data_IF_697741242426
#
_entry.id   IF_697741242426
#
_cell.length_a   1.000
_cell.length_b   1.000
_cell.length_c   1.000
_cell.angle_alpha   90.00
_cell.angle_beta   90.00
_cell.angle_gamma   90.00
#
_symmetry.space_group_name_H-M   'P 1'
#
loop_
_entity.id
_entity.type
_entity.pdbx_description
1 polymer ?
#
# COMPACT_ATOMS: atom_id res chain seq x y z
N UNK A 1 28.55 -39.17 -32.41
CA UNK A 1 27.83 -40.84 -31.64
C UNK A 1 27.51 -41.18 -30.86
N UNK A 2 26.79 -41.35 -29.67
CA UNK A 2 25.49 -42.14 -29.88
C UNK A 2 26.43 -43.83 -29.94
N UNK A 3 26.27 -44.53 -29.01
CA UNK A 3 25.33 -44.65 -27.77
C UNK A 3 26.22 -46.37 -27.37
N UNK A 4 26.02 -46.92 -26.05
CA UNK A 4 24.49 -47.62 -25.52
C UNK A 4 25.18 -47.74 -24.30
N UNK A 5 24.08 -48.06 -22.77
CA UNK A 5 22.97 -49.33 -22.43
C UNK A 5 23.60 -50.25 -22.39
N UNK A 6 23.52 -51.15 -21.13
CA UNK A 6 22.86 -51.44 -20.31
C UNK A 6 22.88 -52.18 -19.22
N UNK A 7 21.77 -52.04 -18.45
CA UNK A 7 21.02 -53.85 -17.68
C UNK A 7 20.86 -53.26 -16.38
N UNK A 8 20.08 -53.64 -15.38
CA UNK A 8 19.45 -53.74 -14.16
C UNK A 8 19.67 -54.85 -13.74
N UNK A 9 19.39 -55.26 -12.11
CA UNK A 9 19.26 -56.35 -11.50
C UNK A 9 19.85 -57.13 -10.04
N UNK A 10 19.58 -56.68 -8.87
CA UNK A 10 18.80 -57.19 -7.73
C UNK A 10 19.76 -58.40 -6.99
N UNK A 11 20.21 -58.60 -6.28
CA UNK A 11 19.58 -59.55 -4.66
C UNK A 11 20.66 -59.75 -3.50
N UNK A 12 20.23 -59.90 -1.97
CA UNK A 12 20.64 -59.73 -0.63
C UNK A 12 21.73 -60.53 -0.51
N UNK A 13 22.97 -60.78 0.72
CA UNK A 13 23.21 -60.63 1.75
C UNK A 13 23.84 -60.70 2.23
N UNK A 14 23.87 -60.61 3.71
CA UNK A 14 25.11 -61.05 5.00
C UNK A 14 25.99 -60.48 5.25
N UNK A 15 25.59 -59.77 6.75
CA UNK A 15 26.33 -59.56 7.92
C UNK A 15 27.55 -59.78 8.25
N UNK A 16 28.37 -58.62 9.07
CA UNK A 16 29.14 -58.75 10.10
C UNK A 16 29.85 -57.69 10.76
N UNK A 17 29.81 -57.24 11.99
CA UNK A 17 29.52 -56.03 12.35
C UNK A 17 31.33 -55.87 12.91
N UNK A 18 32.28 -54.87 12.61
CA UNK A 18 33.08 -54.76 13.55
C UNK A 18 33.05 -52.82 13.88
N UNK A 19 32.94 -52.46 15.25
CA UNK A 19 32.85 -51.47 15.87
C UNK A 19 34.25 -50.84 15.82
N UNK A 20 34.19 -50.02 15.01
CA UNK A 20 35.51 -48.73 15.72
C UNK A 20 34.82 -47.39 15.59
N UNK A 21 34.78 -46.86 16.77
CA UNK A 21 35.19 -45.55 17.19
C UNK A 21 35.89 -44.52 16.50
N UNK A 22 35.49 -43.89 15.61
CA UNK A 22 35.75 -42.38 14.78
C UNK A 22 35.14 -41.53 15.05
N UNK A 23 34.82 -40.69 15.80
CA UNK A 23 33.77 -39.63 16.04
C UNK A 23 34.47 -38.91 14.97
N UNK A 24 34.36 -38.88 13.43
CA UNK A 24 34.21 -37.87 12.77
C UNK A 24 33.53 -36.45 13.38
N UNK A 25 34.09 -35.63 13.75
CA UNK A 25 33.36 -34.23 13.97
C UNK A 25 33.03 -33.36 12.79
N UNK A 26 31.60 -33.76 12.51
CA UNK A 26 30.49 -33.77 11.66
C UNK A 26 30.70 -31.46 11.50
N UNK A 27 31.83 -31.23 10.35
CA UNK A 27 31.90 -29.99 10.48
C UNK A 27 30.30 -29.71 9.49
N UNK A 28 29.59 -29.69 10.60
CA UNK A 28 28.37 -28.63 10.53
C UNK A 28 29.01 -27.43 9.75
N UNK A 29 28.52 -27.51 8.10
CA UNK A 29 29.18 -26.23 7.13
C UNK A 29 28.18 -25.41 7.77
N UNK A 30 28.64 -24.30 8.82
CA UNK A 30 27.49 -23.34 9.06
C UNK A 30 27.98 -22.37 7.53
N UNK A 31 27.15 -23.26 6.59
CA UNK A 31 26.23 -21.62 5.78
C UNK A 31 25.09 -21.72 6.81
N UNK A 32 25.04 -21.19 7.72
CA UNK A 32 23.89 -19.89 8.06
C UNK A 32 23.43 -19.32 6.75
N UNK A 33 22.21 -19.29 6.29
CA UNK A 33 22.07 -18.60 5.07
C UNK A 33 22.25 -17.59 5.15
N UNK A 34 22.86 -16.74 4.50
CA UNK A 34 23.56 -14.90 4.58
C UNK A 34 22.20 -14.11 4.00
N UNK A 35 20.95 -14.51 4.37
CA UNK A 35 19.81 -13.68 4.00
C UNK A 35 19.50 -12.35 4.50
N UNK A 36 19.49 -11.33 4.01
CA UNK A 36 18.76 -10.71 4.93
C UNK A 36 17.39 -9.89 4.61
N UNK A 37 16.79 -9.26 5.23
CA UNK A 37 15.06 -8.66 5.16
C UNK A 37 15.48 -7.09 4.91
N UNK A 38 14.82 -6.74 3.45
CA UNK A 38 14.73 -5.17 3.29
C UNK A 38 13.35 -5.10 3.37
N UNK A 39 13.29 -3.80 3.87
CA UNK A 39 12.10 -3.29 3.62
C UNK A 39 12.41 -2.03 3.00
N UNK A 40 11.33 -1.82 1.82
CA UNK A 40 11.37 -0.26 1.28
C UNK A 40 9.37 0.33 0.65
N UNK A 41 9.72 1.10 0.00
CA UNK A 41 8.52 1.62 -0.55
C UNK A 41 7.59 2.17 0.55
N UNK A 42 6.25 1.89 0.20
CA UNK A 42 5.12 2.31 1.48
C UNK A 42 4.79 1.51 2.60
N UNK A 43 4.40 1.45 3.32
CA UNK A 43 4.27 0.68 4.87
C UNK A 43 3.46 -0.95 4.47
N UNK A 44 2.08 -0.62 3.17
CA UNK A 44 2.07 -1.91 2.78
C UNK A 44 2.59 -2.88 2.14
N UNK A 45 4.09 -2.26 1.95
CA UNK A 45 4.61 -3.32 1.01
C UNK A 45 5.21 -4.21 2.16
N UNK A 46 5.33 -5.74 0.87
CA UNK A 46 6.19 -7.05 2.18
C UNK A 46 7.38 -6.69 1.94
N UNK A 47 7.79 -7.03 2.94
CA UNK A 47 9.51 -7.06 3.70
C UNK A 47 9.80 -8.20 2.06
N UNK A 48 11.04 -7.90 1.42
CA UNK A 48 11.56 -8.92 0.89
C UNK A 48 12.96 -9.52 1.15
N UNK A 49 13.19 -10.95 0.98
CA UNK A 49 14.46 -11.61 1.53
C UNK A 49 15.80 -11.69 0.53
N UNK A 50 16.51 -11.34 0.51
CA UNK A 50 17.90 -11.17 -0.65
C UNK A 50 18.94 -12.13 0.54
N UNK A 51 19.67 -12.36 -0.82
CA UNK A 51 20.84 -13.07 -0.80
C UNK A 51 21.82 -12.56 -0.39
N UNK A 52 23.03 -12.73 0.45
CA UNK A 52 24.36 -11.50 0.77
C UNK A 52 25.07 -12.33 0.28
N UNK A 53 25.34 -13.69 -0.46
CA UNK A 53 26.73 -13.85 -0.85
C UNK A 53 27.37 -13.44 -1.86
N UNK A 54 26.31 -12.64 -2.41
CA UNK A 54 26.64 -11.84 -4.00
C UNK A 54 27.53 -10.50 -3.51
N UNK A 55 28.27 -9.85 -4.45
CA UNK A 55 28.65 -8.70 -4.40
C UNK A 55 28.05 -7.63 -4.08
N UNK A 56 27.92 -6.17 -3.43
CA UNK A 56 27.30 -5.34 -3.06
C UNK A 56 26.36 -4.71 -4.34
N UNK A 57 26.96 -4.58 -5.54
CA UNK A 57 26.41 -4.19 -6.29
C UNK A 57 25.86 -5.08 -7.40
N UNK A 58 26.10 -6.29 -6.77
CA UNK A 58 24.77 -7.36 -7.48
C UNK A 58 23.39 -7.28 -6.61
N UNK A 59 23.34 -6.95 -5.36
CA UNK A 59 22.63 -7.08 -4.42
C UNK A 59 21.47 -5.83 -4.63
N UNK A 60 22.52 -4.44 -4.79
CA UNK A 60 22.36 -3.01 -4.83
C UNK A 60 21.19 -3.10 -6.84
N UNK A 61 22.17 -3.96 -7.23
CA UNK A 61 21.20 -4.03 -8.72
C UNK A 61 19.78 -4.72 -8.77
N UNK A 62 19.73 -6.16 -7.79
CA UNK A 62 18.88 -6.58 -7.69
C UNK A 62 17.41 -5.86 -6.82
N UNK A 63 17.79 -5.11 -5.89
CA UNK A 63 16.94 -4.23 -5.35
C UNK A 63 16.62 -2.93 -5.98
N UNK A 64 17.56 -2.52 -6.66
CA UNK A 64 16.68 -1.33 -7.58
C UNK A 64 15.99 -1.19 -8.35
N UNK A 65 15.93 -2.69 -8.94
CA UNK A 65 15.11 -3.69 -9.84
C UNK A 65 13.67 -3.99 -9.87
N UNK A 66 14.37 -4.48 -8.70
CA UNK A 66 12.48 -4.50 -7.68
C UNK A 66 12.01 -3.59 -6.91
N UNK A 67 12.59 -2.48 -6.92
CA UNK A 67 12.54 -0.97 -5.74
C UNK A 67 11.45 -0.64 -6.80
N UNK A 68 12.18 -0.50 -8.02
CA UNK A 68 11.33 0.46 -9.04
C UNK A 68 10.30 -0.02 -9.50
N UNK A 69 10.42 -1.71 -10.16
CA UNK A 69 9.15 -2.24 -10.30
C UNK A 69 7.50 -2.01 -9.43
N UNK A 70 8.09 -2.61 -7.97
CA UNK A 70 6.88 -2.77 -7.19
C UNK A 70 6.53 -1.05 -7.00
N UNK A 71 7.29 -0.03 -6.80
CA UNK A 71 6.56 1.03 -6.77
C UNK A 71 6.06 1.78 -7.28
N UNK A 72 6.92 1.74 -9.00
CA UNK A 72 5.79 2.19 -10.06
C UNK A 72 4.40 1.56 -10.07
N UNK A 73 4.11 0.17 -10.06
CA UNK A 73 3.41 -0.12 -10.12
C UNK A 73 2.05 -0.04 -9.05
N UNK A 74 2.78 0.46 -7.72
CA UNK A 74 1.86 0.55 -6.77
C UNK A 74 1.06 2.25 -7.09
N UNK A 75 2.13 2.96 -7.54
CA UNK A 75 1.92 4.38 -7.87
C UNK A 75 0.75 4.47 -8.59
N UNK A 76 0.94 3.47 -9.77
CA UNK A 76 0.04 3.77 -11.02
C UNK A 76 -1.61 2.85 -10.19
N UNK A 77 -1.42 2.21 -9.68
CA UNK A 77 -2.51 2.05 -8.95
C UNK A 77 -3.70 2.57 -7.90
N UNK A 78 -2.63 2.99 -7.26
CA UNK A 78 -3.19 4.02 -6.51
C UNK A 78 -3.47 5.31 -6.53
N UNK A 79 -3.00 5.92 -8.28
CA UNK A 79 -3.36 7.30 -8.56
C UNK A 79 -4.92 6.82 -8.79
N UNK A 80 -4.86 5.32 -9.78
CA UNK A 80 -6.22 5.52 -10.53
C UNK A 80 -6.96 5.09 -9.40
N UNK A 81 -6.67 4.96 -8.26
CA UNK A 81 -8.03 4.72 -7.41
C UNK A 81 -8.14 5.99 -6.58
N UNK A 82 -6.97 6.55 -6.76
CA UNK A 82 -7.21 7.88 -5.76
C UNK A 82 -7.99 9.05 -6.64
N UNK A 83 -8.17 8.96 -8.29
CA UNK A 83 -8.69 9.73 -8.69
C UNK A 83 -10.62 9.20 -9.13
N UNK A 84 -10.39 8.11 -8.64
CA UNK A 84 -11.89 7.64 -8.82
C UNK A 84 -12.84 7.75 -7.56
N UNK A 85 -12.09 7.91 -6.66
CA UNK A 85 -12.45 8.26 -5.18
C UNK A 85 -12.69 9.66 -4.75
N UNK A 86 -11.76 10.63 -5.38
CA UNK A 86 -11.57 12.16 -5.25
C UNK A 86 -12.83 12.28 -6.35
N UNK A 87 -13.03 11.59 -7.67
CA UNK A 87 -14.41 12.36 -8.30
C UNK A 87 -15.55 11.48 -7.85
N UNK A 88 -15.67 10.51 -6.73
CA UNK A 88 -16.84 10.12 -6.31
C UNK A 88 -17.09 11.07 -5.52
N UNK A 89 -16.39 11.70 -4.47
CA UNK A 89 -16.76 12.39 -3.80
C UNK A 89 -17.13 14.03 -4.35
N UNK A 90 -16.37 14.77 -5.33
CA UNK A 90 -16.58 15.68 -5.55
C UNK A 90 -18.12 15.72 -6.53
N UNK A 91 -18.30 14.31 -6.64
CA UNK A 91 -19.95 14.52 -7.36
C UNK A 91 -21.10 14.57 -5.91
N UNK A 92 -20.56 14.07 -4.75
CA UNK A 92 -21.49 13.60 -3.76
C UNK A 92 -21.34 15.37 -3.33
N UNK A 93 -20.35 16.00 -3.22
CA UNK A 93 -20.35 17.16 -2.98
C UNK A 93 -21.43 17.93 -3.43
N UNK A 94 -21.39 18.01 -4.68
CA UNK A 94 -21.97 18.49 -5.85
C UNK A 94 -23.83 18.50 -5.73
N UNK A 95 -24.03 17.24 -5.47
CA UNK A 95 -25.36 16.73 -5.62
C UNK A 95 -25.71 17.42 -4.31
N UNK A 96 -25.25 17.33 -3.03
CA UNK A 96 -25.84 17.87 -1.15
C UNK A 96 -25.58 19.48 -1.88
N UNK A 97 -24.99 20.31 -2.61
CA UNK A 97 -25.53 21.47 -2.65
C UNK A 97 -26.64 21.73 -3.39
N UNK A 98 -27.08 21.16 -4.63
CA UNK A 98 -28.04 21.03 -5.28
C UNK A 98 -29.26 20.81 -4.95
N UNK A 99 -29.41 19.84 -4.22
CA UNK A 99 -30.54 19.47 -2.78
C UNK A 99 -30.83 20.44 -2.22
N UNK A 100 -29.66 21.34 -1.60
CA UNK A 100 -30.20 22.52 -0.80
C UNK A 100 -31.19 23.51 -1.28
N UNK A 101 -30.80 23.96 -2.93
CA UNK A 101 -31.06 24.90 -3.12
C UNK A 101 -32.94 24.35 -3.17
N UNK A 102 -32.55 22.87 -4.01
CA UNK A 102 -34.40 22.55 -4.83
C UNK A 102 -35.08 22.63 -3.51
N UNK A 103 -34.79 22.37 -2.29
CA UNK A 103 -35.44 22.62 -1.05
C UNK A 103 -36.32 23.87 -0.66
N UNK A 104 -35.53 25.00 -1.11
CA UNK A 104 -35.66 26.57 -1.00
C UNK A 104 -37.17 27.12 -2.54
N UNK A 105 -36.86 26.46 -3.77
CA UNK A 105 -37.81 26.47 -4.47
C UNK A 105 -39.29 25.82 -4.68
N UNK A 106 -38.85 24.55 -3.49
CA UNK A 106 -40.24 24.19 -3.74
C UNK A 106 -41.53 24.82 -2.46
N UNK A 107 -41.58 25.85 -2.32
CA UNK A 107 -41.74 26.73 -1.19
C UNK A 107 -43.15 27.70 -1.46
N UNK A 108 -42.98 28.12 -3.11
CA UNK A 108 -44.19 28.65 -4.00
C UNK A 108 -44.85 27.86 -4.49
N UNK A 109 -45.81 27.13 -3.76
CA UNK A 109 -46.59 26.23 -4.81
C UNK A 109 -47.91 26.44 -3.45
N UNK A 110 -48.46 27.58 -4.77
CA UNK A 110 -50.65 27.46 -4.59
C UNK A 110 -51.17 28.50 -4.07
N UNK A 111 -51.20 29.76 -4.42
CA UNK A 111 -52.34 30.81 -4.43
C UNK A 111 -53.06 30.70 -5.59
N UNK A 112 -54.13 29.34 -4.90
CA UNK A 112 -55.37 29.73 -6.10
C UNK A 112 -56.58 30.35 -5.14
N UNK A 113 -56.97 31.26 -5.78
CA UNK A 113 -58.38 31.59 -5.00
C UNK A 113 -59.34 30.53 -5.79
N UNK A 114 -59.90 30.18 -5.16
CA UNK A 114 -61.40 29.38 -5.48
C UNK A 114 -62.55 29.26 -4.32
N UNK A 115 -63.62 30.08 -4.52
CA UNK A 115 -64.62 29.97 -4.43
C UNK A 115 -65.32 30.54 -2.98
N UNK A 116 -66.85 31.29 -3.16
CA UNK A 116 -67.78 30.79 -2.95
C UNK A 116 -68.09 30.50 -1.74
N UNK A 117 -69.12 31.45 -1.55
CA UNK A 117 -70.21 31.92 -0.06
C UNK A 117 -70.65 30.77 0.25
N UNK A 118 -71.41 30.30 1.52
CA UNK A 118 -72.60 30.23 2.25
C UNK A 118 -72.12 28.36 2.06
N UNK A 119 -72.51 27.58 3.82
CA UNK A 119 -73.15 27.84 4.86
C UNK A 119 -73.42 26.89 5.98
N UNK A 120 -73.46 26.93 7.11
CA UNK A 120 -73.52 26.11 8.02
C UNK A 120 -72.47 25.76 9.26
N UNK A 121 -73.38 26.12 10.44
CA UNK A 121 -72.64 25.97 11.46
C UNK A 121 -72.86 24.76 12.61
N UNK A 122 -72.00 23.76 12.73
CA UNK A 122 -72.07 22.75 13.77
C UNK A 122 -70.20 22.28 14.65
N UNK A 123 -70.65 22.80 16.01
CA UNK A 123 -69.23 22.68 16.39
C UNK A 123 -69.36 20.77 17.20
N UNK A 124 -68.31 20.56 17.51
CA UNK A 124 -67.98 19.57 18.43
C UNK A 124 -66.40 18.72 18.02
N UNK A 125 -65.69 19.04 18.55
CA UNK A 125 -64.42 17.89 19.60
C UNK A 125 -63.41 17.66 18.35
N UNK A 126 -62.03 17.50 18.73
CA UNK A 126 -61.06 17.49 17.97
C UNK A 126 -60.06 16.07 17.73
N UNK A 127 -59.62 16.16 16.46
CA UNK A 127 -58.71 15.36 16.24
C UNK A 127 -57.29 15.89 16.11
N UNK A 128 -56.78 15.40 17.47
CA UNK A 128 -54.81 15.33 17.67
C UNK A 128 -54.35 15.15 16.15
N UNK A 129 -53.38 15.64 15.14
CA UNK A 129 -51.99 14.79 15.42
C UNK A 129 -51.12 15.94 15.61
N UNK A 130 -50.24 15.81 16.36
CA UNK A 130 -49.21 16.26 16.66
C UNK A 130 -48.01 15.33 16.92
N UNK A 131 -47.56 15.22 15.83
CA UNK A 131 -45.57 15.18 15.76
C UNK A 131 -45.50 15.35 14.23
N UNK A 132 -45.24 15.97 13.89
CA UNK A 132 -43.94 16.70 12.82
C UNK A 132 -42.76 16.29 13.45
N UNK A 133 -42.42 15.20 12.80
CA UNK A 133 -40.75 14.77 13.37
C UNK A 133 -40.07 16.04 12.22
N UNK A 134 -39.95 17.07 12.34
CA UNK A 134 -39.52 17.79 11.22
C UNK A 134 -38.21 18.97 12.72
N UNK A 135 -37.13 18.14 12.77
CA UNK A 135 -35.86 18.05 12.92
C UNK A 135 -35.19 17.38 13.35
N UNK A 136 -34.18 17.13 12.66
CA UNK A 136 -32.97 16.43 12.13
C UNK A 136 -31.70 16.30 10.80
N UNK A 137 -32.84 16.97 9.40
CA UNK A 137 -31.98 16.53 8.24
C UNK A 137 -30.42 17.80 8.54
N UNK A 138 -31.26 18.90 8.53
CA UNK A 138 -29.81 19.90 8.26
C UNK A 138 -28.81 19.57 9.17
N UNK A 139 -29.35 19.01 10.37
CA UNK A 139 -27.58 18.72 11.21
C UNK A 139 -26.83 17.51 10.56
N UNK A 140 -27.63 16.32 9.78
CA UNK A 140 -26.72 15.74 9.41
C UNK A 140 -25.82 15.86 8.20
N UNK A 141 -26.47 16.39 7.64
CA UNK A 141 -26.25 17.16 6.20
C UNK A 141 -25.06 17.72 6.29
N UNK A 142 -24.83 18.63 6.76
CA UNK A 142 -24.02 19.81 7.72
C UNK A 142 -22.61 18.80 7.86
N UNK A 143 -22.69 17.52 8.76
CA UNK A 143 -21.81 16.71 9.08
C UNK A 143 -21.36 15.95 8.20
N UNK A 144 -22.17 15.51 7.47
CA UNK A 144 -21.47 14.50 6.17
C UNK A 144 -20.82 15.28 5.21
N UNK A 145 -21.14 16.43 4.85
CA UNK A 145 -20.50 17.36 4.12
C UNK A 145 -19.26 17.62 4.63
N UNK A 146 -18.78 18.02 5.98
CA UNK A 146 -17.80 18.64 6.54
C UNK A 146 -16.82 17.40 6.64
N UNK A 147 -17.35 15.81 6.46
CA UNK A 147 -16.60 14.40 6.64
C UNK A 147 -16.15 14.19 5.32
N UNK A 148 -17.04 14.58 4.70
CA UNK A 148 -16.90 14.54 2.97
C UNK A 148 -15.60 15.57 2.35
N UNK A 149 -15.66 16.52 2.73
CA UNK A 149 -14.56 17.71 2.85
C UNK A 149 -13.13 17.00 3.01
N UNK A 150 -13.21 16.99 4.45
CA UNK A 150 -12.15 16.26 5.23
C UNK A 150 -11.68 14.78 4.42
N UNK A 151 -12.00 13.85 4.06
CA UNK A 151 -11.78 12.86 2.82
C UNK A 151 -11.33 13.22 1.99
N UNK A 152 -11.88 14.29 1.07
CA UNK A 152 -11.26 15.11 0.14
C UNK A 152 -9.60 15.56 0.42
N UNK A 153 -9.39 16.28 1.17
CA UNK A 153 -8.23 16.32 2.03
C UNK A 153 -7.57 15.29 1.98
N UNK A 154 -7.65 14.57 2.52
CA UNK A 154 -6.78 13.21 3.44
C UNK A 154 -6.50 12.62 1.46
N UNK A 155 -7.53 12.58 0.41
CA UNK A 155 -6.89 12.05 -0.58
C UNK A 155 -6.22 12.69 -1.36
N UNK A 156 -6.49 13.99 -1.22
CA UNK A 156 -5.51 14.82 -2.14
C UNK A 156 -4.03 14.92 -1.25
N UNK A 157 -3.64 15.31 0.07
CA UNK A 157 -2.16 14.57 0.71
C UNK A 157 -1.60 13.34 -0.06
N UNK A 158 -2.54 11.89 0.07
CA UNK A 158 -2.41 10.90 -0.54
C UNK A 158 -1.63 11.18 -1.54
N UNK A 159 -2.24 11.70 -2.73
CA UNK A 159 -2.13 11.55 -4.43
C UNK A 159 -0.84 12.11 -4.07
N UNK A 160 -0.81 13.21 -3.24
CA UNK A 160 0.91 14.39 -3.73
C UNK A 160 2.06 13.46 -3.42
N UNK A 161 1.72 12.72 -2.18
CA UNK A 161 2.83 11.48 -1.76
C UNK A 161 3.33 10.24 -3.06
N UNK A 162 1.89 10.28 -3.12
CA UNK A 162 2.00 9.07 -4.55
C UNK A 162 2.61 9.79 -5.90
N UNK A 163 2.90 11.46 -6.00
CA UNK A 163 3.29 11.76 -6.99
C UNK A 163 4.45 11.95 -6.41
N UNK A 164 5.11 12.05 -5.70
CA UNK A 164 6.49 12.57 -5.44
C UNK A 164 6.90 11.18 -5.41
N UNK A 165 6.84 10.04 -4.59
CA UNK A 165 7.28 8.75 -5.16
C UNK A 165 7.77 7.85 -6.78
N UNK A 166 6.08 8.67 -7.06
CA UNK A 166 6.52 8.12 -8.37
C UNK A 166 7.97 9.40 -9.39
N UNK A 167 8.01 10.22 -8.86
CA UNK A 167 9.12 11.17 -9.30
C UNK A 167 10.08 10.62 -8.81
N UNK A 168 10.50 10.25 -7.92
CA UNK A 168 11.51 9.75 -6.99
C UNK A 168 12.04 8.40 -8.08
N UNK A 169 10.99 7.83 -8.37
CA UNK A 169 11.28 6.23 -8.96
C UNK A 169 11.84 6.83 -10.28
N UNK A 170 11.42 7.87 -10.83
CA UNK A 170 12.20 8.22 -12.61
C UNK A 170 13.40 8.72 -12.23
N UNK A 171 13.84 9.44 -11.20
CA UNK A 171 14.91 9.79 -10.54
C UNK A 171 15.73 8.71 -10.61
N UNK A 172 15.59 7.82 -9.66
CA UNK A 172 15.69 6.00 -10.00
C UNK A 172 16.86 5.45 -10.93
N UNK A 173 15.32 5.73 -12.05
CA UNK A 173 15.63 4.96 -13.27
C UNK A 173 16.80 5.73 -14.07
N UNK A 174 16.41 7.25 -13.79
CA UNK A 174 17.35 8.36 -14.90
C UNK A 174 18.91 8.22 -14.30
N UNK A 175 19.31 7.31 -13.17
CA UNK A 175 20.49 7.28 -12.30
C UNK A 175 20.89 8.63 -11.72
N UNK A 176 20.00 9.43 -11.37
CA UNK A 176 20.35 11.34 -10.29
C UNK A 176 20.41 10.75 -9.55
N UNK A 177 19.70 9.63 -8.17
CA UNK A 177 19.32 8.85 -6.94
C UNK A 177 20.31 7.77 -7.32
N UNK A 178 20.51 6.98 -5.93
CA UNK A 178 20.88 5.83 -5.99
C UNK A 178 20.26 5.00 -4.36
N UNK A 179 20.62 4.20 -4.20
CA UNK A 179 19.83 3.46 -3.64
C UNK A 179 21.47 2.70 -2.37
N UNK A 180 20.59 3.11 -0.77
CA UNK A 180 21.10 2.35 0.11
C UNK A 180 20.61 1.98 1.38
N UNK A 181 21.01 1.20 2.21
CA UNK A 181 20.29 0.83 3.42
C UNK A 181 20.82 1.35 4.63
N UNK A 182 20.07 1.31 5.06
CA UNK A 182 20.24 1.55 6.40
C UNK A 182 19.62 0.62 7.92
N UNK A 183 20.30 0.44 8.56
CA UNK A 183 20.58 -0.42 9.89
C UNK A 183 18.75 -0.29 10.75
N UNK A 184 18.50 -1.02 11.33
CA UNK A 184 17.75 -0.98 12.44
C UNK A 184 17.78 0.35 13.62
N UNK A 185 19.55 0.75 13.69
CA UNK A 185 19.76 2.24 14.10
C UNK A 185 19.23 3.30 13.47
N UNK A 186 19.30 3.07 12.02
CA UNK A 186 19.57 4.31 11.38
C UNK A 186 20.97 4.41 10.80
N UNK A 187 21.78 3.55 11.07
CA UNK A 187 23.49 3.87 10.61
C UNK A 187 23.05 3.44 8.57
N UNK A 188 23.35 4.41 8.08
CA UNK A 188 23.75 4.32 6.90
C UNK A 188 25.02 2.93 6.72
N UNK A 189 24.61 2.27 5.33
CA UNK A 189 25.33 1.12 5.32
C UNK A 189 26.74 1.72 3.93
N UNK A 190 26.16 2.28 3.50
CA UNK A 190 26.87 2.82 2.46
C UNK A 190 27.46 1.80 1.29
N UNK A 191 26.57 0.97 0.91
CA UNK A 191 26.71 -0.36 0.11
C UNK A 191 27.29 -0.21 -1.37
N UNK A 192 26.67 0.90 -1.57
CA UNK A 192 27.28 1.32 -2.95
C UNK A 192 29.11 1.54 -3.21
N UNK A 193 29.17 2.14 -1.84
CA UNK A 193 31.09 2.54 -2.05
C UNK A 193 31.23 1.04 -1.98
N UNK A 194 31.15 -0.06 -1.45
CA UNK A 194 31.97 -1.06 -1.22
C UNK A 194 31.44 -2.09 -2.94
N UNK A 195 31.04 -1.71 -3.83
CA UNK A 195 31.07 -2.10 -4.99
C UNK A 195 31.09 -3.32 -4.98
N UNK A 196 32.15 -3.93 -5.48
CA UNK A 196 32.19 -5.83 -5.64
C UNK A 196 32.36 -6.12 -4.62
N UNK A 197 32.85 -5.68 -3.25
CA UNK A 197 33.00 -6.17 -2.12
C UNK A 197 31.55 -7.30 -1.93
N UNK A 198 31.81 -8.49 -1.40
CA UNK A 198 30.65 -9.24 -0.82
C UNK A 198 29.93 -8.88 0.40
N UNK A 199 28.29 -8.71 -0.16
CA UNK A 199 27.48 -8.07 0.55
C UNK A 199 27.77 -8.51 2.27
N UNK A 200 27.76 -9.74 2.67
CA UNK A 200 27.75 -10.35 3.54
C UNK A 200 28.94 -9.98 4.65
N UNK A 201 30.10 -9.07 3.88
CA UNK A 201 31.09 -8.09 4.98
C UNK A 201 30.39 -7.22 5.46
N UNK A 202 29.58 -6.36 5.16
CA UNK A 202 29.01 -5.30 5.59
C UNK A 202 27.50 -5.57 6.32
N UNK A 203 26.74 -6.12 5.48
CA UNK A 203 25.69 -6.59 5.99
C UNK A 203 25.48 -7.92 7.01
N UNK A 204 25.10 -8.00 8.01
CA UNK A 204 24.70 -9.27 9.15
C UNK A 204 23.58 -9.83 8.70
N UNK A 205 23.72 -11.24 8.59
CA UNK A 205 22.33 -11.80 8.30
C UNK A 205 21.56 -11.77 9.27
N UNK A 206 20.36 -12.32 8.70
CA UNK A 206 18.93 -12.20 9.07
C UNK A 206 19.01 -10.97 10.25
N UNK A 207 18.98 -9.50 9.77
CA UNK A 207 18.46 -8.47 10.56
C UNK A 207 17.73 -7.87 8.92
N UNK A 208 17.21 -6.74 9.44
CA UNK A 208 16.32 -5.81 8.65
C UNK A 208 16.70 -4.72 8.22
N UNK A 209 17.00 -4.34 6.78
CA UNK A 209 17.28 -2.82 6.64
C UNK A 209 16.18 -2.36 5.63
N UNK A 210 16.44 -1.07 6.01
CA UNK A 210 15.11 -0.39 5.10
C UNK A 210 16.28 0.32 3.94
N UNK A 211 15.67 0.93 2.88
CA UNK A 211 15.95 1.42 1.36
C UNK A 211 15.85 2.56 1.97
N UNK A 212 16.68 3.53 1.31
CA UNK A 212 16.71 5.06 1.69
C UNK A 212 17.29 5.37 -0.03
N UNK A 213 16.86 6.81 -0.68
CA UNK A 213 17.18 7.19 -2.07
C UNK A 213 18.71 8.12 -1.04
N UNK A 214 19.41 8.42 -1.91
CA UNK A 214 20.45 9.27 -1.65
C UNK A 214 20.66 9.52 -3.36
N UNK A 215 20.78 11.12 -3.21
CA UNK A 215 21.03 12.20 -4.14
C UNK A 215 22.16 12.74 -3.99
N UNK A 216 23.05 13.24 -4.83
CA UNK A 216 23.97 14.20 -4.84
C UNK A 216 23.47 15.53 -4.39
N UNK A 217 23.57 15.67 -3.67
CA UNK A 217 23.62 17.69 -3.36
C UNK A 217 24.16 18.32 -4.84
N UNK A 218 23.99 18.32 -5.64
CA UNK A 218 24.65 19.51 -6.11
C UNK A 218 24.55 21.18 -5.76
#
# INVERSE_FOLDING_TARGET
>A
MIRNESKWGIHHCGRTVRTNTCEEPLVKLKNAAMIVWVKYGFDNMPLKMYNTNVSCAILLSFLKATCVKDIDEYCKQKSIQLSIELDAIRRALQQASKSSLASVAGSVAGSRPASGASSGPHDGRPKTPQSTRSESHAGEEISEASAARAKKELFEKQLDIINTAAKHIKELIAGVCWLDLVDSHGNRMNVDAAGNDRANTILTARQQYSVVSVSTST
#
